data_IF_389235038069
#
_entry.id   IF_389235038069
#
_cell.length_a   1.000
_cell.length_b   1.000
_cell.length_c   1.000
_cell.angle_alpha   90.00
_cell.angle_beta   90.00
_cell.angle_gamma   90.00
#
_symmetry.space_group_name_H-M   'P 1'
#
loop_
_entity.id
_entity.type
_entity.pdbx_description
1 polymer ?
#
# COMPACT_ATOMS: atom_id res chain seq x y z
N UNK A 1 -12.11 -7.95 -1.66
CA UNK A 1 -10.82 -8.64 -2.12
C UNK A 1 -10.29 -10.22 -1.37
N UNK A 2 -11.20 -11.21 -1.69
CA UNK A 2 -10.86 -12.65 -0.93
C UNK A 2 -10.75 -13.44 -1.83
N UNK A 3 -9.20 -14.26 -2.24
CA UNK A 3 -9.37 -15.09 -3.25
C UNK A 3 -8.17 -14.54 -4.22
N UNK A 4 -7.88 -13.84 -4.24
CA UNK A 4 -6.18 -13.07 -5.13
C UNK A 4 -4.90 -13.61 -4.05
N UNK A 5 -4.28 -14.38 -5.32
CA UNK A 5 -3.17 -14.64 -4.62
C UNK A 5 -2.26 -13.08 -4.53
N UNK A 6 -2.71 -12.16 -5.06
CA UNK A 6 -2.02 -10.78 -4.72
C UNK A 6 -1.90 -9.82 -3.66
N UNK A 7 -1.01 -9.43 -3.37
CA UNK A 7 -1.10 -8.28 -2.30
C UNK A 7 -1.67 -7.50 -3.19
N UNK A 8 -2.51 -6.11 -1.97
CA UNK A 8 -2.99 -5.13 -2.63
C UNK A 8 -3.50 -3.91 -1.75
N UNK A 9 -2.37 -2.57 -2.34
CA UNK A 9 -2.95 -1.38 -1.51
C UNK A 9 -4.30 -0.89 -2.40
N UNK A 10 -5.09 0.02 -1.16
CA UNK A 10 -6.11 0.85 -2.18
C UNK A 10 -5.59 2.06 -1.50
N UNK A 11 -6.32 3.09 -1.83
CA UNK A 11 -6.59 4.61 -1.51
C UNK A 11 -7.25 4.91 -2.38
N UNK A 12 -8.31 6.02 -1.81
CA UNK A 12 -9.15 6.66 -1.58
C UNK A 12 -9.12 8.24 -1.79
N UNK A 13 -8.86 9.25 -2.69
CA UNK A 13 -9.20 10.81 -2.25
C UNK A 13 -10.16 11.37 -2.86
N UNK A 14 -10.84 12.58 -2.09
CA UNK A 14 -12.14 12.85 -2.43
C UNK A 14 -11.54 14.04 -3.66
N UNK A 15 -10.60 14.02 -4.43
CA UNK A 15 -10.57 14.70 -5.58
C UNK A 15 -9.53 14.08 -6.47
N UNK A 16 -9.27 15.06 -7.82
CA UNK A 16 -8.30 14.00 -8.95
C UNK A 16 -6.66 14.02 -7.91
N UNK A 17 -6.46 12.99 -7.55
CA UNK A 17 -5.36 12.67 -7.35
C UNK A 17 -4.53 12.39 -8.34
N UNK A 18 -3.06 12.68 -8.21
CA UNK A 18 -2.03 11.98 -9.16
C UNK A 18 -1.74 10.71 -8.64
N UNK A 19 -1.39 9.69 -9.28
CA UNK A 19 -1.37 8.02 -9.06
C UNK A 19 -0.14 7.95 -8.05
N UNK A 20 1.10 9.29 -8.08
CA UNK A 20 2.47 9.42 -7.67
C UNK A 20 2.04 9.76 -5.77
N UNK A 21 0.81 10.60 -6.15
CA UNK A 21 0.78 11.20 -4.37
C UNK A 21 -0.49 10.15 -3.70
N UNK A 22 -0.95 9.36 -4.37
CA UNK A 22 -1.51 8.15 -3.60
C UNK A 22 -0.38 7.33 -2.68
N UNK A 23 0.42 6.38 -3.90
CA UNK A 23 1.64 6.29 -3.48
C UNK A 23 2.09 6.59 -2.48
N UNK A 24 2.93 7.92 -2.90
CA UNK A 24 3.50 8.55 -1.58
C UNK A 24 3.13 8.68 -0.30
N UNK A 25 1.58 8.49 -0.13
CA UNK A 25 0.73 8.79 0.87
C UNK A 25 0.97 7.78 1.92
N UNK A 26 1.16 6.44 1.18
CA UNK A 26 1.29 4.64 1.41
C UNK A 26 2.99 5.04 1.95
N UNK A 27 3.65 5.25 1.68
CA UNK A 27 5.09 5.68 2.14
C UNK A 27 4.93 6.18 3.02
N UNK A 28 4.35 7.26 3.17
CA UNK A 28 4.45 7.94 4.21
C UNK A 28 4.04 7.69 5.68
N UNK A 29 3.55 6.69 5.26
CA UNK A 29 2.96 5.95 6.16
C UNK A 29 3.99 4.83 7.33
N UNK A 30 5.06 4.78 6.26
CA UNK A 30 6.41 4.47 7.12
C UNK A 30 7.05 5.61 8.63
N UNK A 31 6.73 6.34 8.54
CA UNK A 31 6.83 7.36 9.58
C UNK A 31 6.45 6.85 10.77
N UNK A 32 5.55 6.09 11.03
CA UNK A 32 4.89 4.97 12.20
C UNK A 32 5.74 3.92 12.10
N UNK A 33 6.19 3.23 11.45
CA UNK A 33 6.87 1.98 11.25
C UNK A 33 8.37 1.86 11.98
N UNK A 34 8.40 1.25 13.11
CA UNK A 34 9.89 0.54 13.75
C UNK A 34 10.77 -0.76 13.10
N UNK A 35 11.54 -0.15 12.63
CA UNK A 35 12.74 -1.32 11.80
C UNK A 35 13.06 -2.11 12.42
N UNK A 36 13.65 -1.50 14.19
CA UNK A 36 14.12 -2.49 14.87
C UNK A 36 13.59 -3.72 15.22
N UNK A 37 11.65 -4.02 15.53
CA UNK A 37 11.43 -4.99 16.04
C UNK A 37 10.13 -5.39 15.25
N UNK A 38 10.47 -4.27 13.80
CA UNK A 38 8.86 -5.10 12.72
C UNK A 38 7.47 -4.49 12.81
N UNK A 39 7.78 -3.45 13.93
CA UNK A 39 5.96 -3.02 14.60
C UNK A 39 5.66 -1.82 13.88
N UNK A 40 4.44 -1.70 13.86
CA UNK A 40 3.57 0.16 13.63
C UNK A 40 3.16 0.48 14.90
N UNK A 41 3.64 1.66 15.35
CA UNK A 41 2.78 2.52 15.99
C UNK A 41 1.60 2.19 16.51
N UNK A 42 1.05 2.42 18.12
CA UNK A 42 -0.27 2.03 18.08
C UNK A 42 -1.34 2.93 17.37
N UNK A 43 -2.52 2.41 17.18
CA UNK A 43 -3.42 2.80 16.37
C UNK A 43 -3.10 3.48 14.69
N UNK A 44 -2.06 3.00 14.24
CA UNK A 44 -1.44 3.79 13.30
C UNK A 44 -1.90 2.09 12.34
N UNK A 45 -1.76 2.20 11.11
CA UNK A 45 -1.76 1.64 9.81
C UNK A 45 -0.43 1.40 9.17
N UNK A 46 0.38 0.32 9.00
CA UNK A 46 1.90 0.39 8.22
C UNK A 46 1.70 -0.75 7.01
N UNK A 47 0.54 -1.44 7.27
CA UNK A 47 0.33 -2.48 5.94
C UNK A 47 0.36 -1.74 4.76
N UNK A 48 0.42 -0.99 3.87
CA UNK A 48 0.39 0.03 3.15
C UNK A 48 1.84 0.18 2.03
N UNK A 49 2.68 0.87 3.35
CA UNK A 49 4.24 1.01 3.41
C UNK A 49 4.95 -0.21 2.99
N UNK A 50 4.51 -1.01 4.00
CA UNK A 50 5.29 -2.34 4.35
C UNK A 50 5.05 -3.53 2.94
N UNK A 51 3.90 -3.53 2.39
CA UNK A 51 3.49 -3.99 0.98
C UNK A 51 4.47 -3.17 -0.13
N UNK A 52 4.52 -1.81 0.10
CA UNK A 52 5.38 -0.95 -0.88
C UNK A 52 6.71 -1.19 -1.19
N UNK A 53 7.36 -1.32 0.53
CA UNK A 53 8.92 -2.06 0.64
C UNK A 53 9.16 -3.17 0.30
N UNK A 54 8.49 -4.47 0.24
CA UNK A 54 7.93 -5.77 0.54
C UNK A 54 9.23 -6.03 -0.53
N UNK A 55 10.39 -6.28 -0.08
CA UNK A 55 11.78 -7.21 -0.99
C UNK A 55 11.27 -8.60 -1.74
N UNK A 56 10.59 -8.96 -1.26
CA UNK A 56 10.23 -10.58 -2.19
C UNK A 56 9.35 -10.07 -3.16
N UNK A 57 8.89 -9.09 -3.16
CA UNK A 57 7.68 -8.42 -4.26
C UNK A 57 8.31 -8.53 -5.27
N UNK A 58 7.99 -8.77 -6.77
CA UNK A 58 8.67 -9.07 -7.62
C UNK A 58 8.01 -7.67 -9.25
N UNK A 59 6.44 -7.82 -8.61
CA UNK A 59 5.78 -7.61 -10.08
C UNK A 59 5.20 -6.27 -9.35
N UNK A 60 4.47 -5.71 -10.07
CA UNK A 60 3.44 -4.63 -9.19
C UNK A 60 3.00 -3.91 -10.32
N UNK A 61 1.69 -3.97 -10.44
CA UNK A 61 0.38 -3.61 -11.55
C UNK A 61 -0.62 -2.57 -10.52
N UNK A 62 -0.71 -0.71 -11.29
CA UNK A 62 -1.31 -0.48 -10.49
C UNK A 62 -2.60 0.45 -11.63
N UNK A 63 -3.77 0.70 -11.03
CA UNK A 63 -4.65 1.21 -11.80
C UNK A 63 -5.34 2.10 -11.02
N UNK A 64 -5.80 3.49 -11.66
CA UNK A 64 -6.85 4.41 -11.13
C UNK A 64 -7.92 4.45 -11.56
N UNK A 65 -9.45 4.98 -11.04
CA UNK A 65 -10.43 5.37 -11.91
C UNK A 65 -10.78 6.88 -10.98
N UNK A 66 -11.30 7.70 -11.34
CA UNK A 66 -11.54 8.73 -11.35
C UNK A 66 -13.44 9.10 -11.85
N UNK A 67 -13.95 8.83 -10.38
CA UNK A 67 -15.65 9.43 -10.29
C UNK A 67 -15.93 10.79 -11.14
N UNK A 68 -17.44 10.74 -11.96
CA UNK A 68 -17.52 11.92 -11.95
C UNK A 68 -17.59 12.84 -11.19
N UNK A 69 -17.47 12.87 -9.87
CA UNK A 69 -17.77 13.59 -8.64
C UNK A 69 -16.46 14.27 -8.41
N UNK A 70 -15.09 13.88 -9.23
CA UNK A 70 -13.99 14.29 -9.39
C UNK A 70 -13.02 13.12 -8.23
N UNK A 71 -13.79 12.53 -7.08
CA UNK A 71 -13.07 11.54 -6.20
C UNK A 71 -11.88 10.30 -7.49
N UNK A 72 -10.74 10.02 -7.12
CA UNK A 72 -9.98 8.57 -7.46
C UNK A 72 -9.80 7.80 -6.57
N UNK A 73 -10.14 6.78 -6.85
CA UNK A 73 -9.50 5.65 -6.23
C UNK A 73 -8.46 4.17 -6.91
N UNK A 74 -7.20 4.37 -6.64
CA UNK A 74 -6.13 3.66 -6.48
C UNK A 74 -6.11 2.55 -6.28
N UNK A 75 -6.08 1.97 -7.20
CA UNK A 75 -5.56 0.18 -6.68
C UNK A 75 -4.39 -0.31 -7.12
N UNK A 76 -3.29 -0.77 -6.36
CA UNK A 76 -2.15 -1.47 -6.88
C UNK A 76 -1.86 -2.90 -6.33
N UNK A 77 -1.57 -3.86 -7.37
CA UNK A 77 -1.42 -5.53 -6.82
C UNK A 77 -0.19 -5.82 -6.62
N UNK A 78 0.06 -6.95 -5.88
CA UNK A 78 1.83 -7.15 -5.79
C UNK A 78 2.03 -8.21 -6.04
N UNK A 79 2.71 -8.67 -6.44
CA UNK A 79 3.39 -10.27 -7.04
C UNK A 79 4.73 -10.06 -6.20
N UNK A 80 5.01 -11.38 -6.19
CA UNK A 80 4.37 -12.48 -4.80
C UNK A 80 3.75 -11.07 -3.97
N UNK A 81 2.62 -11.66 -2.58
CA UNK A 81 1.96 -10.60 -1.95
C UNK A 81 3.28 -10.27 -1.04
N UNK A 82 3.15 -9.24 -0.68
CA UNK A 82 4.11 -8.97 1.12
C UNK A 82 2.79 -9.27 2.25
N UNK A 83 3.25 -8.27 3.45
CA UNK A 83 2.91 -8.20 4.46
C UNK A 83 2.63 -10.00 5.01
N UNK A 84 3.64 -10.75 5.14
CA UNK A 84 3.75 -11.89 5.49
C UNK A 84 3.57 -11.87 7.15
N UNK A 85 2.89 -12.58 7.80
CA UNK A 85 2.73 -12.85 9.03
C UNK A 85 3.94 -13.18 9.85
N UNK A 86 4.64 -12.18 10.69
CA UNK A 86 6.32 -12.55 10.86
C UNK A 86 7.02 -12.72 10.11
N UNK A 87 7.23 -11.73 8.86
CA UNK A 87 8.50 -11.63 8.52
C UNK A 87 8.49 -10.15 8.45
N UNK A 88 9.78 -9.62 7.91
CA UNK A 88 10.20 -8.03 7.57
C UNK A 88 10.08 -7.93 6.09
N UNK A 89 9.62 -6.51 5.99
CA UNK A 89 9.91 -6.55 4.60
C UNK A 89 11.00 -5.93 3.96
N UNK A 90 11.92 -6.25 4.68
CA UNK A 90 13.48 -6.19 4.49
C UNK A 90 13.94 -7.55 4.23
#
# INVERSE_FOLDING_TARGET
MGGSPYGANQGWASYRAAPGEVVASWVATGQYYTHANNTCAPGRQCGTYTQVVWRRTAEVGCAQATCATGATLTVCLYNPHGNVQGQSPY
#
